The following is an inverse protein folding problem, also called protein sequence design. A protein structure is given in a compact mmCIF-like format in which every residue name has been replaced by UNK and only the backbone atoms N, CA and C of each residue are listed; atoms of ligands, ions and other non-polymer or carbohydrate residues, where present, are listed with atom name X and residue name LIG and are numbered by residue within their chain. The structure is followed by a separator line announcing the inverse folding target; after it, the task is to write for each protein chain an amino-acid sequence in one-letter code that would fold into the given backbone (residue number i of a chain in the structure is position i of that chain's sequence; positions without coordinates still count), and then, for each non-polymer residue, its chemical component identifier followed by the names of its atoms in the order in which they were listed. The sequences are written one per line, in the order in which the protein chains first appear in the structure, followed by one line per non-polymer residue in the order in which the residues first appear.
data_IF_836331561579
#
_entry.id   IF_836331561579
#
_cell.length_a   1.000
_cell.length_b   1.000
_cell.length_c   1.000
_cell.angle_alpha   90.00
_cell.angle_beta   90.00
_cell.angle_gamma   90.00
#
_symmetry.space_group_name_H-M   'P 1'
#
loop_
_entity.id
_entity.type
_entity.pdbx_description
1 polymer ?
#
# COMPACT_ATOMS: atom_id res chain seq x y z
N UNK A 1 25.03 1.22 -11.94
CA UNK A 1 24.33 1.17 -10.58
C UNK A 1 22.67 1.47 -10.93
N UNK A 2 22.05 0.22 -10.55
CA UNK A 2 20.41 0.47 -11.40
C UNK A 2 19.68 1.32 -10.49
N UNK A 3 19.41 2.53 -11.04
CA UNK A 3 18.21 3.46 -10.24
C UNK A 3 17.49 3.03 -9.98
N UNK A 4 17.35 2.40 -8.24
CA UNK A 4 16.10 1.86 -8.02
C UNK A 4 14.85 3.14 -7.50
N UNK A 5 13.76 3.13 -7.17
CA UNK A 5 13.04 3.36 -6.50
C UNK A 5 13.27 3.72 -5.15
N UNK A 6 13.13 5.46 -4.61
CA UNK A 6 13.65 5.74 -3.45
C UNK A 6 12.98 6.96 -3.22
N UNK A 7 12.87 7.18 -1.86
CA UNK A 7 11.88 8.63 -1.45
C UNK A 7 12.48 9.93 -2.13
N UNK A 8 13.64 9.68 -3.11
CA UNK A 8 14.41 11.16 -3.24
C UNK A 8 14.17 10.77 -5.26
N UNK A 9 13.58 10.25 -5.33
CA UNK A 9 13.35 9.86 -7.06
C UNK A 9 12.21 10.83 -7.63
N UNK A 10 11.72 11.64 -6.67
CA UNK A 10 10.15 12.73 -7.17
C UNK A 10 10.15 13.63 -5.76
N UNK A 11 9.12 14.33 -6.17
CA UNK A 11 9.59 15.46 -4.92
C UNK A 11 8.22 14.48 -3.30
N UNK A 12 7.60 13.67 -4.50
CA UNK A 12 6.85 12.58 -3.56
C UNK A 12 6.86 11.02 -3.47
N UNK A 13 7.09 10.21 -3.10
CA UNK A 13 7.32 9.26 -4.15
C UNK A 13 6.12 8.26 -2.90
N UNK A 14 5.08 8.04 -3.70
CA UNK A 14 3.74 7.09 -2.81
C UNK A 14 3.84 5.61 -3.53
N UNK A 15 3.95 5.00 -2.26
CA UNK A 15 4.09 3.15 -2.68
C UNK A 15 2.60 2.52 -2.25
N UNK A 16 2.37 1.74 -2.94
CA UNK A 16 1.18 0.82 -2.58
C UNK A 16 1.38 -0.82 -2.52
N UNK A 17 2.05 -1.16 -1.25
CA UNK A 17 2.07 -2.71 -0.93
C UNK A 17 1.07 -3.43 -1.04
N UNK A 18 0.96 -4.55 -1.92
CA UNK A 18 -0.08 -5.60 -1.92
C UNK A 18 0.80 -6.70 -1.80
N UNK A 19 2.05 -7.01 -2.20
CA UNK A 19 2.32 -8.64 -1.91
C UNK A 19 3.92 -8.29 -1.59
N UNK A 20 4.40 -8.03 -0.50
CA UNK A 20 5.55 -8.10 0.29
C UNK A 20 5.93 -9.67 0.88
N UNK A 21 7.52 -9.59 0.05
CA UNK A 21 8.52 -10.25 0.91
C UNK A 21 8.05 -11.56 -0.53
N UNK A 22 6.97 -11.64 -1.57
CA UNK A 22 7.28 -12.24 -3.02
C UNK A 22 7.30 -11.51 -4.03
N UNK A 23 6.65 -10.76 -4.49
CA UNK A 23 7.35 -9.74 -6.16
C UNK A 23 6.97 -8.96 -5.80
N UNK A 24 6.51 -8.45 -4.91
CA UNK A 24 6.75 -7.08 -4.34
C UNK A 24 7.94 -6.49 -3.31
N UNK A 25 8.10 -5.18 -2.81
CA UNK A 25 8.90 -4.91 -2.04
C UNK A 25 8.46 -4.71 -0.59
N UNK A 26 9.22 -4.83 0.47
CA UNK A 26 9.01 -5.61 1.85
C UNK A 26 8.97 -3.79 2.41
N UNK A 27 10.47 -3.52 2.45
CA UNK A 27 10.31 -2.46 3.28
C UNK A 27 10.09 -0.65 2.69
N UNK A 28 10.14 -0.05 3.62
CA UNK A 28 9.20 1.64 2.61
C UNK A 28 10.68 1.84 2.22
N UNK A 29 10.23 2.08 0.54
CA UNK A 29 10.78 3.05 -0.07
C UNK A 29 10.45 4.18 -0.50
N UNK A 30 9.38 4.80 -0.53
CA UNK A 30 8.41 5.97 -0.61
C UNK A 30 8.68 7.06 0.26
N UNK A 31 8.12 8.30 0.04
CA UNK A 31 7.77 9.12 0.86
C UNK A 31 6.83 8.95 1.63
N UNK A 32 5.66 7.94 1.12
CA UNK A 32 3.82 7.94 2.02
C UNK A 32 4.36 6.27 1.13
N UNK A 33 3.96 4.67 2.60
CA UNK A 33 4.18 3.65 1.72
C UNK A 33 2.61 2.69 2.59
N UNK A 34 1.87 2.54 1.46
CA UNK A 34 -0.03 2.01 1.85
C UNK A 34 0.57 0.92 1.81
N UNK A 35 0.04 0.08 2.88
CA UNK A 35 0.14 -1.52 3.61
C UNK A 35 -1.20 -2.15 3.21
N UNK A 36 -2.17 -2.18 1.71
CA UNK A 36 -2.89 -2.77 1.64
C UNK A 36 -3.64 -4.02 2.45
N UNK A 37 -4.36 -4.14 3.10
CA UNK A 37 -4.94 -5.46 4.02
C UNK A 37 -3.66 -5.91 4.60
N UNK A 38 -2.58 -6.01 5.37
CA UNK A 38 -1.78 -6.44 5.69
C UNK A 38 -0.15 -6.86 4.65
N UNK A 39 -0.31 -6.06 3.85
CA UNK A 39 0.42 -6.46 2.48
C UNK A 39 0.95 -7.52 1.48
N UNK A 40 0.74 -8.56 2.18
CA UNK A 40 1.18 -9.73 1.50
C UNK A 40 0.03 -10.40 0.68
N UNK A 41 -1.07 -11.19 1.06
CA UNK A 41 -2.16 -11.57 0.60
C UNK A 41 -3.10 -10.95 0.72
N UNK A 42 -3.76 -10.66 -0.81
CA UNK A 42 -4.97 -9.93 -0.50
C UNK A 42 -5.82 -10.57 -0.61
N UNK A 43 -7.32 -9.52 -0.23
CA UNK A 43 -8.55 -10.61 -0.68
C UNK A 43 -8.77 -11.17 -1.61
N UNK A 44 -9.71 -12.57 -1.95
CA UNK A 44 -9.76 -12.98 -3.33
C UNK A 44 -8.56 -13.73 -3.71
N UNK A 45 -7.25 -13.89 -3.46
CA UNK A 45 -6.23 -14.28 -3.33
C UNK A 45 -6.04 -15.44 -2.36
N UNK A 46 -6.42 -15.81 -1.80
CA UNK A 46 -5.75 -16.75 -0.63
C UNK A 46 -6.38 -17.63 -0.55
N UNK A 47 -7.22 -18.25 -2.00
CA UNK A 47 -7.59 -19.57 -2.66
C UNK A 47 -6.90 -20.11 -3.60
N UNK A 48 -6.00 -18.94 -4.64
CA UNK A 48 -5.65 -19.09 -5.33
C UNK A 48 -4.36 -19.89 -5.67
N UNK A 49 -4.19 -20.81 -6.71
CA UNK A 49 -2.44 -21.57 -6.61
C UNK A 49 -1.92 -20.20 -7.26
N UNK A 50 -1.89 -19.12 -7.43
CA UNK A 50 -1.25 -18.25 -7.81
C UNK A 50 -1.58 -16.88 -7.01
N UNK A 51 -1.66 -17.57 -5.41
CA UNK A 51 -1.95 -16.24 -4.62
C UNK A 51 -1.22 -14.82 -4.72
N UNK A 52 0.53 -15.19 -5.22
CA UNK A 52 1.38 -14.31 -5.09
C UNK A 52 1.29 -13.16 -6.54
N UNK A 53 0.78 -13.61 -7.22
CA UNK A 53 0.56 -13.03 -8.59
C UNK A 53 -0.80 -11.87 -8.65
N UNK A 54 -1.64 -12.79 -8.12
CA UNK A 54 -3.16 -12.27 -7.65
C UNK A 54 -2.72 -11.14 -6.77
N UNK A 55 -2.21 -11.15 -5.64
CA UNK A 55 -2.01 -10.28 -4.80
C UNK A 55 -1.13 -9.39 -5.44
N UNK A 56 0.41 -9.21 -6.44
CA UNK A 56 0.79 -8.49 -6.91
C UNK A 56 0.38 -7.56 -7.62
N UNK A 57 -0.49 -8.24 -8.47
CA UNK A 57 -2.00 -7.42 -9.41
C UNK A 57 -2.91 -6.28 -8.97
N UNK A 58 -3.15 -6.42 -7.27
CA UNK A 58 -3.88 -5.62 -6.64
C UNK A 58 -3.43 -4.41 -6.57
N UNK A 59 -2.04 -4.02 -6.69
CA UNK A 59 -1.96 -2.71 -6.44
C UNK A 59 -1.99 -1.57 -7.54
N UNK A 60 -1.75 -2.27 -8.95
CA UNK A 60 -2.42 -1.23 -10.07
C UNK A 60 -4.04 -1.26 -10.01
N UNK A 61 -4.61 -2.18 -9.71
CA UNK A 61 -6.01 -2.38 -9.18
C UNK A 61 -6.69 -1.66 -8.01
N UNK A 62 -5.79 -1.50 -7.37
CA UNK A 62 -6.62 -0.38 -6.37
C UNK A 62 -5.95 1.03 -6.95
N UNK A 63 -5.01 1.30 -7.51
CA UNK A 63 -4.64 2.40 -7.90
C UNK A 63 -5.74 3.17 -8.66
N UNK A 64 -6.18 1.73 -10.09
CA UNK A 64 -7.07 2.04 -10.65
C UNK A 64 -8.75 2.74 -9.86
N UNK A 65 -8.81 1.88 -8.80
CA UNK A 65 -10.05 1.90 -8.28
C UNK A 65 -10.41 3.21 -7.55
N UNK A 66 -8.77 3.78 -6.94
CA UNK A 66 -8.81 5.25 -6.30
C UNK A 66 -9.25 6.44 -7.47
N UNK A 67 -8.83 6.25 -8.68
CA UNK A 67 -9.09 7.23 -9.30
C UNK A 67 -10.97 6.93 -9.91
N UNK A 68 -11.33 6.06 -9.87
CA UNK A 68 -13.23 6.08 -10.25
C UNK A 68 -13.92 6.67 -8.79
N UNK A 69 -12.96 6.30 -7.46
CA UNK A 69 -13.66 6.45 -6.22
C UNK A 69 -13.53 7.98 -5.93
N UNK A 70 -12.59 8.89 -6.44
CA UNK A 70 -11.96 10.04 -6.33
C UNK A 70 -11.93 10.32 -4.86
N UNK A 71 -12.36 11.72 -4.19
CA UNK A 71 -12.28 11.55 -3.01
C UNK A 71 -13.91 11.84 -2.20
N UNK A 72 -14.94 10.91 -2.79
CA UNK A 72 -16.29 10.17 -2.16
C UNK A 72 -15.64 9.63 -0.94
N UNK A 73 -16.99 8.92 -0.07
CA UNK A 73 -16.92 8.38 0.94
C UNK A 73 -16.53 6.85 0.77
N UNK A 74 -16.45 6.40 -0.95
CA UNK A 74 -16.13 5.03 -1.29
C UNK A 74 -14.41 5.09 -1.62
N UNK A 75 -13.66 5.97 -1.10
CA UNK A 75 -12.21 6.36 -1.72
C UNK A 75 -11.60 5.35 -0.95
N UNK A 76 -10.19 4.92 -0.85
CA UNK A 76 -9.58 4.39 -0.35
C UNK A 76 -8.38 4.93 0.35
N UNK A 77 -9.46 4.95 1.90
CA UNK A 77 -8.39 5.51 3.05
C UNK A 77 -7.42 4.71 3.79
N UNK A 78 -6.30 4.89 3.71
CA UNK A 78 -5.55 4.45 4.88
C UNK A 78 -5.73 5.21 6.20
N UNK A 79 -5.01 4.89 7.01
CA UNK A 79 -4.83 5.34 8.23
C UNK A 79 -3.26 5.47 9.17
N UNK A 80 -2.65 6.06 9.67
CA UNK A 80 -1.84 6.61 9.70
C UNK A 80 -1.44 5.58 11.30
N UNK A 81 -0.42 4.62 10.79
CA UNK A 81 0.34 3.60 12.06
C UNK A 81 1.41 4.06 12.50
N UNK A 82 1.79 4.65 13.65
CA UNK A 82 2.87 5.61 14.29
C UNK A 82 4.10 4.72 14.36
N UNK A 83 3.82 3.33 14.52
CA UNK A 83 5.28 2.61 14.77
C UNK A 83 5.84 1.34 13.75
N UNK A 84 6.71 1.62 12.88
CA UNK A 84 7.39 0.66 12.23
C UNK A 84 7.58 -0.77 12.69
N UNK A 85 7.34 -0.68 13.92
CA UNK A 85 7.60 -2.28 14.14
C UNK A 85 5.61 -2.77 14.38
N UNK A 86 5.30 -1.89 13.65
CA UNK A 86 3.99 -2.33 12.95
C UNK A 86 4.20 -2.80 12.13
N UNK A 87 4.82 -3.04 10.72
CA UNK A 87 5.42 -3.65 10.00
C UNK A 87 5.36 -5.43 10.30
N UNK A 88 4.16 -6.06 10.96
CA UNK A 88 3.75 -7.36 11.26
C UNK A 88 3.86 -7.80 10.58
N UNK A 89 4.99 -8.26 10.13
CA UNK A 89 4.90 -9.88 9.39
C UNK A 89 3.93 -10.37 9.39
N UNK A 90 2.69 -10.60 10.27
CA UNK A 90 1.27 -11.20 10.82
C UNK A 90 0.18 -10.03 10.72
N UNK A 91 0.29 -9.41 9.78
CA UNK A 91 -0.63 -8.51 9.11
C UNK A 91 -1.78 -7.58 9.85
N UNK A 92 -0.84 -6.95 11.34
CA UNK A 92 -2.24 -6.96 12.34
C UNK A 92 -0.90 -5.56 12.77
N UNK A 93 -2.08 -4.06 12.66
CA UNK A 93 -2.09 -2.87 12.79
C UNK A 93 -2.86 -2.37 13.82
N UNK A 94 -2.09 -2.11 15.25
CA UNK A 94 -2.81 -2.12 16.38
C UNK A 94 -2.91 -0.73 16.46
N UNK A 95 -2.54 0.27 15.87
CA UNK A 95 -3.21 1.60 16.96
C UNK A 95 -2.98 2.43 15.25
N UNK A 96 -3.69 3.59 15.45
CA UNK A 96 -4.14 4.39 14.37
C UNK A 96 -4.23 5.59 15.08
N UNK A 97 -3.99 6.04 14.07
CA UNK A 97 -4.16 8.10 15.15
C UNK A 97 -5.41 8.41 14.26
N UNK A 98 -6.31 8.18 13.85
CA UNK A 98 -7.35 8.47 13.41
C UNK A 98 -7.83 9.27 12.14
N UNK A 99 -6.42 9.72 11.73
CA UNK A 99 -5.99 10.36 10.57
C UNK A 99 -6.39 9.85 9.69
N UNK A 100 -7.06 9.89 8.39
CA UNK A 100 -7.51 9.31 6.83
C UNK A 100 -6.63 9.75 5.76
N UNK A 101 -6.01 8.97 5.16
CA UNK A 101 -5.12 9.57 4.14
C UNK A 101 -6.09 8.61 2.68
N UNK A 102 -5.70 9.54 2.22
CA UNK A 102 -6.72 8.92 0.44
C UNK A 102 -5.38 8.04 -0.11
N UNK A 103 -5.58 6.77 -0.63
CA UNK A 103 -4.62 6.27 -1.00
C UNK A 103 -4.73 6.41 -2.72
N UNK A 104 -3.55 6.63 -3.52
CA UNK A 104 -3.74 6.46 -4.65
C UNK A 104 -3.82 7.94 -5.81
N UNK A 105 -4.47 7.94 -6.85
CA UNK A 105 -4.46 9.45 -7.35
C UNK A 105 -4.69 10.57 -6.52
N UNK A 106 -5.52 10.83 -5.56
CA UNK A 106 -5.97 11.96 -4.71
C UNK A 106 -5.26 11.92 -3.75
N UNK A 107 -3.97 10.94 -3.09
CA UNK A 107 -3.47 11.36 -1.89
C UNK A 107 -2.66 12.91 -1.60
N UNK A 108 -2.94 13.39 -0.77
CA UNK A 108 -2.76 14.75 -0.44
C UNK A 108 -1.22 14.61 0.68
N UNK A 109 -0.16 14.87 0.56
CA UNK A 109 1.25 14.56 1.06
C UNK A 109 1.39 15.55 1.84
N UNK A 110 0.33 16.24 2.53
CA UNK A 110 0.42 17.07 3.46
C UNK A 110 1.76 17.34 4.04
#
# INVERSE_FOLDING_TARGET
MWNKLDKHSATVVDVIHTNCGALGQMLPIGTVDFYANGAITQPGCDKNKYWYFCSHEKAYKYYAESIYHGTTMSGFYATTSSSLNQLSLLGHFSTFSGKKILVGEYLDPE
#
